data_IF_775838006807
#
_entry.id   IF_775838006807
#
_cell.length_a   1.000
_cell.length_b   1.000
_cell.length_c   1.000
_cell.angle_alpha   90.00
_cell.angle_beta   90.00
_cell.angle_gamma   90.00
#
_symmetry.space_group_name_H-M   'P 1'
#
loop_
_entity.id
_entity.type
_entity.pdbx_description
1 polymer ?
#
# COMPACT_ATOMS: atom_id res chain seq x y z
N UNK A 1 4.66 0.66 -13.17
CA UNK A 1 2.95 0.16 -13.60
C UNK A 1 2.83 0.95 -15.05
N UNK A 2 1.85 -0.59 -15.51
CA UNK A 2 1.09 -0.47 -16.75
C UNK A 2 -0.16 0.23 -16.82
N UNK A 3 0.10 1.28 -17.48
CA UNK A 3 -1.30 1.56 -18.02
C UNK A 3 -1.91 1.89 -19.13
N UNK A 4 -3.45 1.68 -19.70
CA UNK A 4 -4.03 1.64 -21.07
C UNK A 4 -5.23 2.50 -21.08
N UNK A 5 -4.90 2.88 -22.46
CA UNK A 5 -5.83 4.21 -22.36
C UNK A 5 -6.89 3.45 -23.87
N UNK A 6 -8.11 4.53 -24.22
CA UNK A 6 -9.13 4.15 -24.86
C UNK A 6 -8.20 4.40 -26.16
N UNK A 7 -7.55 5.57 -25.80
CA UNK A 7 -7.22 6.41 -27.54
C UNK A 7 -5.25 6.19 -27.35
N UNK A 8 -5.04 6.81 -28.81
CA UNK A 8 -3.63 6.75 -28.39
C UNK A 8 -3.29 8.14 -27.29
N UNK A 9 -2.02 8.23 -26.98
CA UNK A 9 -2.12 9.54 -25.98
C UNK A 9 -0.72 10.31 -26.85
N UNK A 10 -1.15 11.57 -26.65
CA UNK A 10 -0.18 12.85 -27.21
C UNK A 10 0.95 12.78 -25.65
N UNK A 11 2.30 12.16 -27.04
CA UNK A 11 4.11 12.21 -26.33
C UNK A 11 4.01 13.19 -25.53
N UNK A 12 3.73 14.52 -25.61
CA UNK A 12 4.36 15.64 -24.56
C UNK A 12 3.18 15.39 -23.12
N UNK A 13 2.41 15.62 -23.10
CA UNK A 13 1.20 15.23 -21.94
C UNK A 13 1.53 14.30 -21.38
N UNK A 14 1.58 12.72 -22.07
CA UNK A 14 1.74 11.57 -21.59
C UNK A 14 3.41 11.51 -20.91
N UNK A 15 4.41 12.12 -21.34
CA UNK A 15 5.36 12.13 -20.76
C UNK A 15 5.77 13.14 -19.80
N UNK A 16 4.78 14.17 -19.42
CA UNK A 16 5.11 14.66 -18.47
C UNK A 16 4.74 14.17 -16.65
N UNK A 17 5.10 14.05 -16.41
CA UNK A 17 5.40 12.99 -14.56
C UNK A 17 4.65 13.94 -13.82
N UNK A 18 4.49 14.85 -13.55
CA UNK A 18 3.52 15.63 -12.63
C UNK A 18 2.11 15.63 -13.36
N UNK A 19 1.69 14.72 -13.95
CA UNK A 19 0.82 14.82 -14.60
C UNK A 19 0.00 12.91 -14.22
N UNK A 20 0.77 12.58 -13.43
CA UNK A 20 0.53 11.31 -12.51
C UNK A 20 0.63 11.55 -11.07
N UNK A 21 -0.79 11.96 -9.85
CA UNK A 21 -0.87 12.24 -8.69
C UNK A 21 -0.76 10.87 -7.97
N UNK A 22 -0.43 10.92 -7.14
CA UNK A 22 -0.89 9.65 -6.21
C UNK A 22 -0.74 9.81 -4.82
N UNK A 23 -1.69 9.14 -4.12
CA UNK A 23 -2.20 9.34 -3.02
C UNK A 23 -2.22 7.77 -2.08
N UNK A 24 -1.07 7.48 -1.36
CA UNK A 24 -0.34 8.60 -0.80
C UNK A 24 0.90 8.93 -1.58
N UNK A 25 1.39 9.97 -1.19
CA UNK A 25 2.20 10.39 -2.55
C UNK A 25 2.92 9.76 -2.95
N UNK A 26 3.82 9.53 -4.11
CA UNK A 26 5.36 8.25 -4.68
C UNK A 26 5.58 9.27 -5.58
N UNK A 27 6.52 9.14 -6.25
CA UNK A 27 7.53 9.87 -7.14
C UNK A 27 7.41 9.19 -8.67
N UNK A 28 6.77 9.22 -9.42
CA UNK A 28 7.61 9.04 -10.99
C UNK A 28 8.79 9.55 -11.17
N UNK A 29 9.72 8.68 -11.34
CA UNK A 29 10.72 8.66 -11.38
C UNK A 29 11.49 8.52 -13.54
N UNK A 30 10.54 7.86 -13.90
CA UNK A 30 10.46 7.95 -15.14
C UNK A 30 8.68 7.35 -15.91
N UNK A 31 8.39 7.88 -17.30
CA UNK A 31 7.43 8.06 -18.31
C UNK A 31 7.61 7.49 -19.43
N UNK A 32 6.97 6.35 -19.92
CA UNK A 32 7.78 5.56 -21.54
C UNK A 32 5.96 5.18 -21.85
N UNK A 33 6.37 5.65 -23.61
CA UNK A 33 5.47 5.26 -23.85
C UNK A 33 5.66 3.78 -24.67
N UNK A 34 5.10 2.80 -25.03
CA UNK A 34 5.49 1.66 -25.80
C UNK A 34 5.50 1.49 -27.20
N UNK A 35 6.47 1.30 -27.74
CA UNK A 35 6.85 1.95 -29.36
C UNK A 35 5.50 1.25 -30.26
N UNK A 36 4.93 0.00 -29.61
CA UNK A 36 4.12 -0.89 -30.62
C UNK A 36 2.62 -0.37 -30.35
N UNK A 37 2.27 0.16 -28.92
CA UNK A 37 1.03 0.31 -28.63
C UNK A 37 1.20 1.54 -28.24
N UNK A 38 0.39 2.81 -28.52
CA UNK A 38 0.36 4.33 -28.27
C UNK A 38 -0.94 4.62 -27.47
N UNK A 39 -1.56 3.70 -26.61
CA UNK A 39 -2.51 3.74 -25.62
C UNK A 39 -1.33 3.32 -24.43
N UNK A 40 -0.78 2.88 -24.51
CA UNK A 40 0.51 2.07 -23.08
C UNK A 40 1.38 2.82 -22.78
N UNK A 41 1.14 3.25 -21.56
CA UNK A 41 2.22 3.95 -21.01
C UNK A 41 2.75 3.08 -20.04
N UNK A 42 3.87 3.35 -19.46
CA UNK A 42 4.91 2.35 -18.07
C UNK A 42 5.33 3.71 -17.40
N UNK A 43 4.75 3.60 -16.19
CA UNK A 43 5.13 4.76 -15.02
C UNK A 43 6.70 3.86 -14.57
N UNK A 44 7.85 4.24 -14.19
CA UNK A 44 8.65 3.54 -13.36
C UNK A 44 8.69 4.52 -12.22
N UNK A 45 8.73 3.99 -11.20
CA UNK A 45 8.76 4.94 -9.78
C UNK A 45 10.12 4.26 -9.35
N UNK A 46 10.26 5.83 -8.07
CA UNK A 46 11.75 5.77 -7.66
C UNK A 46 12.30 4.41 -6.17
N UNK A 47 10.70 3.52 -6.97
CA UNK A 47 11.69 1.60 -5.58
C UNK A 47 11.59 2.34 -4.22
N UNK A 48 11.52 3.14 -3.65
CA UNK A 48 11.41 3.95 -1.93
C UNK A 48 10.15 3.49 -0.90
N UNK A 49 9.27 3.37 -1.85
CA UNK A 49 8.37 3.01 -1.50
C UNK A 49 7.08 2.15 -1.90
N UNK A 50 6.44 1.05 -0.85
CA UNK A 50 5.77 -0.02 -1.45
C UNK A 50 4.38 0.32 -2.26
N UNK A 51 3.90 0.10 -3.39
CA UNK A 51 2.57 0.85 -4.06
C UNK A 51 1.60 0.08 -3.78
N UNK A 52 0.60 -0.29 -2.60
CA UNK A 52 -0.57 -0.54 -2.12
C UNK A 52 -0.39 -1.69 -1.50
N UNK A 53 0.61 -1.78 -0.98
CA UNK A 53 0.90 -2.80 0.09
C UNK A 53 0.83 -2.28 1.62
N UNK A 54 0.09 -0.84 1.62
CA UNK A 54 -0.13 -0.18 3.42
C UNK A 54 -1.85 -0.45 4.06
N UNK A 55 -2.02 -1.47 3.51
CA UNK A 55 -3.41 -1.38 4.42
C UNK A 55 -4.52 -0.69 4.26
N UNK A 56 -4.65 0.47 3.24
CA UNK A 56 -5.29 1.20 2.58
C UNK A 56 -5.49 1.78 0.93
N UNK A 57 -6.10 2.42 0.62
CA UNK A 57 -6.19 3.12 -0.75
C UNK A 57 -4.89 3.29 -1.27
N UNK A 58 -4.30 3.36 -1.90
CA UNK A 58 -4.03 3.52 -2.49
C UNK A 58 -4.01 4.36 -4.15
N UNK A 59 -3.65 5.21 -4.45
CA UNK A 59 -4.62 5.94 -5.56
C UNK A 59 -4.09 6.68 -6.73
N UNK A 60 -3.78 6.48 -7.99
CA UNK A 60 -3.37 7.40 -9.05
C UNK A 60 -4.31 7.89 -9.74
N UNK A 61 -4.49 9.63 -9.61
CA UNK A 61 -5.36 10.28 -10.42
C UNK A 61 -3.96 10.77 -11.98
N UNK A 62 -4.83 10.65 -13.31
CA UNK A 62 -4.08 10.73 -14.16
C UNK A 62 -4.63 12.56 -14.78
N UNK A 63 -3.78 13.55 -14.76
CA UNK A 63 -4.52 14.61 -14.94
C UNK A 63 -3.65 15.16 -16.07
N UNK A 64 -4.66 16.62 -17.31
CA UNK A 64 -3.81 16.89 -18.08
C UNK A 64 -3.47 16.59 -19.63
N UNK A 65 -3.75 14.58 -19.26
CA UNK A 65 -3.12 13.84 -20.40
C UNK A 65 -4.02 14.26 -21.76
N UNK A 66 -3.81 13.66 -23.31
CA UNK A 66 -4.72 14.18 -23.84
C UNK A 66 -4.14 13.19 -24.66
N UNK A 67 -5.49 12.91 -25.86
CA UNK A 67 -5.09 11.97 -26.97
C UNK A 67 -4.28 12.14 -28.00
N UNK A 68 -3.64 11.93 -28.69
CA UNK A 68 -2.92 11.95 -30.26
C UNK A 68 -3.54 13.06 -30.92
N UNK A 69 -3.44 13.65 -31.61
CA UNK A 69 -3.93 14.92 -32.70
C UNK A 69 -4.79 14.23 -33.86
N UNK A 70 -4.60 12.75 -34.11
CA UNK A 70 -5.55 11.92 -34.86
C UNK A 70 -6.69 11.85 -34.12
N UNK A 71 -6.71 11.49 -33.33
CA UNK A 71 -8.00 10.90 -32.05
C UNK A 71 -8.35 12.02 -31.75
N UNK A 72 -8.34 13.78 -32.15
CA UNK A 72 -8.84 15.25 -31.63
C UNK A 72 -8.29 15.72 -30.35
N UNK A 73 -7.18 15.05 -29.58
CA UNK A 73 -6.55 16.28 -28.65
C UNK A 73 -7.45 16.22 -27.80
N UNK A 74 -8.08 14.90 -27.22
CA UNK A 74 -9.39 14.98 -26.14
C UNK A 74 -8.68 14.81 -25.07
N UNK A 75 -8.91 15.88 -24.09
CA UNK A 75 -8.15 15.75 -22.72
C UNK A 75 -8.79 14.40 -21.74
N UNK A 76 -7.98 14.23 -20.97
CA UNK A 76 -8.97 13.12 -20.20
C UNK A 76 -9.91 14.04 -18.90
N UNK A 77 -10.68 12.62 -18.30
CA UNK A 77 -11.62 13.14 -17.31
C UNK A 77 -10.54 13.07 -16.30
N UNK A 78 -10.90 14.31 -15.58
CA UNK A 78 -9.57 14.06 -13.99
C UNK A 78 -10.21 14.98 -13.04
N UNK A 79 -11.84 14.66 -12.89
CA UNK A 79 -12.60 14.86 -12.65
C UNK A 79 -12.78 14.66 -10.97
N UNK A 80 -13.42 14.75 -9.84
CA UNK A 80 -13.44 13.78 -8.39
C UNK A 80 -14.30 12.86 -8.84
N UNK A 81 -13.39 12.01 -8.67
CA UNK A 81 -13.65 10.64 -8.47
C UNK A 81 -12.82 9.64 -9.76
N UNK A 82 -12.05 10.98 -10.67
CA UNK A 82 -11.57 10.07 -11.55
C UNK A 82 -10.20 9.46 -11.19
N UNK A 83 -9.87 8.64 -10.74
CA UNK A 83 -8.68 7.55 -10.01
C UNK A 83 -8.88 6.58 -10.75
N UNK A 84 -7.55 5.38 -10.42
CA UNK A 84 -7.55 3.91 -9.98
C UNK A 84 -6.85 4.04 -8.96
N UNK A 85 -7.74 2.71 -7.62
CA UNK A 85 -7.01 2.09 -6.57
C UNK A 85 -6.09 1.20 -7.21
N UNK A 86 -5.04 1.45 -6.45
CA UNK A 86 -3.90 0.31 -7.06
C UNK A 86 -3.95 -0.33 -5.50
N UNK A 87 -3.85 -1.29 -5.57
CA UNK A 87 -3.61 -2.95 -4.42
C UNK A 87 -2.15 -3.62 -4.30
N UNK A 88 -1.52 -3.86 -3.66
CA UNK A 88 -0.92 -4.71 -3.57
C UNK A 88 -0.13 -5.41 -2.35
N UNK A 89 0.26 -6.62 -2.52
CA UNK A 89 1.14 -7.09 -1.61
C UNK A 89 2.61 -7.65 -1.36
N UNK A 90 3.03 -8.51 -0.69
CA UNK A 90 4.46 -8.47 -0.49
C UNK A 90 4.31 -9.78 -0.71
N UNK A 91 5.28 -10.51 -1.14
CA UNK A 91 5.87 -11.49 -1.44
C UNK A 91 6.04 -12.88 -0.22
N UNK A 92 6.71 -11.95 0.65
CA UNK A 92 7.76 -12.67 2.11
C UNK A 92 7.71 -11.71 3.11
N UNK A 93 8.34 -11.94 4.58
CA UNK A 93 7.80 -10.89 5.47
C UNK A 93 9.09 -10.39 5.66
N UNK A 94 9.84 -9.94 4.67
CA UNK A 94 10.93 -9.62 4.59
C UNK A 94 11.01 -8.14 5.12
N UNK A 95 10.00 -7.33 4.32
CA UNK A 95 10.22 -6.35 4.22
C UNK A 95 9.14 -5.70 4.94
N UNK A 96 8.34 -6.36 5.98
CA UNK A 96 6.92 -5.69 6.77
C UNK A 96 7.84 -5.07 7.96
N UNK A 97 6.81 -4.12 7.93
CA UNK A 97 7.08 -3.12 8.86
C UNK A 97 5.76 -2.41 9.42
N UNK A 98 6.13 -1.61 10.48
CA UNK A 98 4.50 -1.03 11.50
C UNK A 98 4.89 0.34 12.13
N UNK A 99 3.91 0.30 11.39
CA UNK A 99 3.86 2.61 11.66
C UNK A 99 2.58 3.26 12.19
N UNK A 100 2.49 4.08 13.20
CA UNK A 100 3.72 4.93 13.31
C UNK A 100 4.48 3.99 14.33
N UNK A 101 5.86 4.08 14.81
CA UNK A 101 6.12 3.48 15.76
C UNK A 101 7.22 4.27 16.35
N UNK A 102 7.47 4.86 17.53
CA UNK A 102 6.30 4.45 18.32
C UNK A 102 4.64 4.93 17.92
N UNK A 103 3.89 4.11 18.55
CA UNK A 103 2.36 4.65 18.23
C UNK A 103 1.55 5.69 19.15
N UNK A 104 1.36 6.63 18.90
CA UNK A 104 0.76 7.46 20.04
C UNK A 104 -0.62 7.12 20.13
N UNK A 105 -0.93 6.47 21.90
CA UNK A 105 -2.12 6.15 22.47
C UNK A 105 -3.41 6.54 21.83
N UNK A 106 -3.41 8.34 22.03
CA UNK A 106 -4.42 8.77 21.47
C UNK A 106 -4.80 8.56 20.11
N UNK A 107 -3.85 8.11 18.98
CA UNK A 107 -4.43 7.60 17.79
C UNK A 107 -4.98 6.83 17.46
N UNK A 108 -5.01 5.68 18.89
CA UNK A 108 -5.82 4.33 18.95
C UNK A 108 -5.11 3.24 18.11
N UNK A 109 -4.50 3.46 17.07
CA UNK A 109 -3.61 2.18 15.91
C UNK A 109 -2.64 2.39 15.30
N UNK A 110 -1.98 1.39 14.83
CA UNK A 110 -0.89 0.82 14.58
C UNK A 110 -1.21 0.17 12.94
N UNK A 111 0.03 0.24 12.18
CA UNK A 111 -0.49 -0.63 10.85
C UNK A 111 0.53 -1.00 10.63
N UNK A 112 0.17 -2.54 10.53
CA UNK A 112 1.25 -3.46 10.19
C UNK A 112 1.30 -3.82 8.10
N UNK A 113 2.53 -3.27 7.89
CA UNK A 113 2.25 -2.54 6.17
C UNK A 113 3.65 -3.73 5.19
N UNK A 114 3.11 -3.88 4.26
CA UNK A 114 3.78 -4.18 3.40
C UNK A 114 3.76 -6.11 3.88
N UNK A 115 2.73 -6.54 3.91
CA UNK A 115 2.29 -8.10 4.52
C UNK A 115 2.28 -8.66 3.00
N UNK A 116 2.29 -9.71 3.31
CA UNK A 116 2.20 -10.90 2.57
C UNK A 116 0.53 -10.55 1.82
N UNK A 117 -0.33 -11.67 1.27
CA UNK A 117 -1.18 -11.40 0.26
C UNK A 117 -2.61 -12.28 1.78
N UNK A 118 -1.87 -12.60 2.72
CA UNK A 118 -2.47 -13.41 3.60
C UNK A 118 -1.60 -13.35 4.51
N UNK A 119 -2.03 -13.14 6.14
CA UNK A 119 -0.99 -13.04 6.97
C UNK A 119 -1.58 -13.10 8.41
N UNK A 120 -1.21 -13.75 9.62
CA UNK A 120 -1.44 -14.04 10.71
C UNK A 120 -0.64 -12.78 11.35
N UNK A 121 -1.23 -11.97 12.36
CA UNK A 121 -0.45 -10.85 13.19
C UNK A 121 -0.41 -11.23 14.57
N UNK A 122 0.39 -11.70 15.17
CA UNK A 122 -0.64 -12.05 17.22
C UNK A 122 0.64 -11.16 17.95
N UNK A 123 0.33 -10.53 18.26
CA UNK A 123 0.79 -9.43 19.37
C UNK A 123 0.90 -9.96 21.05
N UNK A 124 1.72 -9.54 21.49
CA UNK A 124 2.21 -10.42 23.16
C UNK A 124 2.78 -8.95 23.99
N UNK A 125 2.65 -8.91 24.94
CA UNK A 125 3.30 -8.04 25.90
C UNK A 125 4.64 -8.65 26.08
N UNK A 126 5.38 -7.75 26.83
CA UNK A 126 6.88 -8.57 27.22
C UNK A 126 6.90 -9.62 28.19
N UNK A 127 6.12 -9.94 28.57
CA UNK A 127 5.93 -11.48 29.80
C UNK A 127 5.34 -12.65 28.29
N UNK A 128 4.96 -12.34 27.63
CA UNK A 128 4.54 -13.26 26.62
C UNK A 128 3.28 -13.28 26.46
N UNK A 129 2.54 -12.83 26.90
CA UNK A 129 0.93 -12.95 27.29
C UNK A 129 0.69 -12.60 26.30
N UNK A 130 -0.59 -13.25 25.17
CA UNK A 130 -0.85 -13.02 23.80
C UNK A 130 -2.26 -11.74 24.34
N UNK A 131 -1.80 -10.38 24.11
CA UNK A 131 -2.61 -9.70 24.00
C UNK A 131 -3.77 -9.69 22.96
N UNK A 132 -3.39 -9.83 21.23
CA UNK A 132 -4.22 -9.61 20.53
C UNK A 132 -3.69 -10.72 19.35
N UNK A 133 -4.99 -10.68 18.21
CA UNK A 133 -4.56 -11.14 17.20
C UNK A 133 -5.27 -10.45 15.82
N UNK A 134 -4.89 -10.37 14.94
CA UNK A 134 -5.24 -9.40 13.51
C UNK A 134 -4.66 -10.29 12.32
N UNK A 135 -5.84 -10.58 11.42
CA UNK A 135 -5.19 -11.04 9.92
C UNK A 135 -5.01 -10.22 8.63
N UNK A 136 -4.42 -10.48 7.97
CA UNK A 136 -4.60 -9.81 6.66
C UNK A 136 -5.41 -10.82 5.81
N UNK A 137 -6.58 -10.10 5.69
CA UNK A 137 -7.17 -11.58 4.52
C UNK A 137 -7.62 -11.07 3.18
N UNK A 138 -7.74 -9.74 2.98
CA UNK A 138 -8.12 -8.71 1.85
C UNK A 138 -6.94 -8.21 0.35
N UNK A 139 -5.90 -9.00 0.85
CA UNK A 139 -4.85 -8.87 0.17
C UNK A 139 -4.20 -7.88 -0.85
N UNK A 140 -4.64 -6.36 0.66
CA UNK A 140 -4.13 -5.17 0.25
C UNK A 140 -2.35 -4.73 1.16
N UNK A 141 -2.29 -6.08 1.18
CA UNK A 141 -0.85 -5.87 2.03
C UNK A 141 -0.90 -5.06 3.22
N UNK A 142 -1.61 -4.66 4.10
CA UNK A 142 -1.72 -4.39 5.35
C UNK A 142 -2.85 -4.34 6.39
N UNK A 143 -2.44 -4.12 7.57
CA UNK A 143 -4.09 -4.49 8.63
C UNK A 143 -3.50 -3.33 9.57
N UNK A 144 -4.44 -2.88 10.12
CA UNK A 144 -5.07 -1.66 11.22
C UNK A 144 -5.18 -2.57 12.32
N UNK A 145 -4.03 -2.37 13.58
CA UNK A 145 -4.29 -2.76 14.74
C UNK A 145 -5.04 -1.63 15.53
N UNK A 146 -5.91 -1.70 16.23
CA UNK A 146 -6.17 -1.00 16.95
C UNK A 146 -5.28 -0.84 18.69
N UNK A 147 -4.70 -0.02 19.41
CA UNK A 147 -4.52 -0.48 20.34
C UNK A 147 -4.77 -0.76 21.68
N UNK A 148 -5.65 -2.35 21.69
CA UNK A 148 -6.49 -2.54 22.82
C UNK A 148 -6.24 -4.09 22.88
N UNK A 149 -6.53 -4.73 23.79
CA UNK A 149 -6.36 -5.98 24.25
C UNK A 149 -7.79 -7.02 23.20
N UNK A 150 -8.16 -8.02 23.46
CA UNK A 150 -9.29 -8.59 23.41
C UNK A 150 -10.50 -8.50 24.15
N UNK A 151 -10.46 -7.82 24.86
CA UNK A 151 -11.30 -7.06 26.13
C UNK A 151 -12.17 -5.90 25.27
N UNK A 152 -10.74 -5.18 24.69
CA UNK A 152 -11.37 -3.87 24.39
C UNK A 152 -10.72 -2.68 25.14
N UNK A 153 -10.14 -2.98 26.15
CA UNK A 153 -9.72 -2.39 27.02
C UNK A 153 -7.84 -1.37 26.51
N UNK A 154 -7.79 -0.49 26.44
CA UNK A 154 -6.92 -0.13 25.93
C UNK A 154 -5.05 -0.08 26.35
N UNK A 155 -4.45 -0.43 25.61
CA UNK A 155 -3.29 -0.63 25.34
C UNK A 155 -2.47 0.32 26.25
N UNK A 156 -1.94 0.05 27.97
CA UNK A 156 -0.51 0.68 27.98
C UNK A 156 0.85 1.47 27.11
N UNK A 157 1.17 2.46 27.75
CA UNK A 157 2.47 2.93 27.47
C UNK A 157 3.47 1.56 27.57
N UNK A 158 4.46 1.18 26.57
CA UNK A 158 5.30 0.26 26.45
C UNK A 158 5.89 -0.09 24.90
N UNK A 159 6.65 -1.56 25.32
CA UNK A 159 6.94 -2.07 24.01
C UNK A 159 6.01 -3.29 24.32
N UNK A 160 5.78 -3.82 23.01
CA UNK A 160 5.24 -5.00 22.50
C UNK A 160 5.35 -5.69 21.69
N UNK A 161 5.78 -6.91 21.28
CA UNK A 161 6.39 -8.19 20.11
C UNK A 161 5.14 -8.69 20.05
N UNK A 162 5.38 -8.63 18.12
CA UNK A 162 4.22 -9.41 17.58
C UNK A 162 4.89 -10.53 16.57
N UNK A 163 4.37 -11.84 16.39
CA UNK A 163 4.80 -12.50 15.44
C UNK A 163 4.09 -12.61 14.51
N UNK A 164 4.23 -12.22 13.54
CA UNK A 164 3.75 -12.31 11.86
C UNK A 164 4.13 -13.57 11.16
N UNK A 165 2.87 -14.43 11.02
CA UNK A 165 2.68 -15.82 9.79
C UNK A 165 2.62 -15.66 9.06
N UNK A 166 3.30 -16.06 7.85
CA UNK A 166 2.66 -16.18 6.09
C UNK A 166 2.08 -17.28 5.99
N UNK A 167 0.61 -17.09 5.39
CA UNK A 167 -0.29 -18.28 5.10
C UNK A 167 -0.22 -18.43 3.56
N UNK A 168 0.00 -19.95 3.28
CA UNK A 168 -0.27 -19.97 1.96
C UNK A 168 -1.96 -20.42 1.71
N UNK A 169 -2.43 -20.64 0.48
CA UNK A 169 -3.91 -20.50 -0.21
C UNK A 169 -4.38 -21.76 0.86
N UNK A 170 -3.96 -22.93 1.27
CA UNK A 170 -4.34 -23.86 2.14
C UNK A 170 -4.34 -23.57 3.75
N UNK A 171 -3.95 -22.29 4.11
CA UNK A 171 -3.67 -21.58 5.57
C UNK A 171 -2.48 -23.02 6.18
N UNK A 172 -1.69 -22.89 5.83
CA UNK A 172 -0.43 -23.44 6.09
C UNK A 172 0.43 -22.43 6.68
N UNK A 173 1.09 -22.43 7.44
CA UNK A 173 2.07 -21.38 7.87
C UNK A 173 3.37 -21.70 7.19
N UNK A 174 3.81 -20.95 6.41
CA UNK A 174 5.03 -21.22 5.73
C UNK A 174 6.30 -19.85 5.65
N UNK A 175 6.06 -19.03 6.37
CA UNK A 175 6.88 -18.06 7.39
C UNK A 175 6.93 -17.51 8.08
N UNK A 176 7.75 -17.25 9.08
CA UNK A 176 7.23 -16.51 10.73
C UNK A 176 8.94 -15.39 10.51
N UNK A 177 8.27 -14.10 10.87
CA UNK A 177 8.52 -13.21 11.39
C UNK A 177 7.99 -12.26 13.16
N UNK A 178 9.62 -11.99 13.25
CA UNK A 178 8.80 -11.57 15.29
C UNK A 178 9.76 -9.93 15.03
N UNK A 179 8.77 -9.47 15.28
CA UNK A 179 9.24 -7.40 15.55
C UNK A 179 8.76 -6.94 16.73
N UNK A 180 9.02 -5.70 17.23
CA UNK A 180 8.57 -5.11 18.24
C UNK A 180 7.77 -3.75 17.70
N UNK A 181 7.04 -3.37 18.34
CA UNK A 181 6.62 -1.68 17.98
C UNK A 181 6.35 -0.96 19.54
N UNK A 182 6.46 0.27 20.04
CA UNK A 182 6.08 0.68 20.93
C UNK A 182 5.08 1.63 20.64
N UNK A 183 4.57 1.82 22.22
CA UNK A 183 3.44 2.93 22.80
C UNK A 183 3.29 3.68 23.27
N UNK A 184 3.08 5.33 23.31
CA UNK A 184 3.33 6.15 24.05
C UNK A 184 2.12 7.08 23.98
N UNK A 185 2.13 7.86 25.51
CA UNK A 185 1.50 8.52 25.08
C UNK A 185 1.93 10.23 24.63
#
# INVERSE_FOLDING_TARGET
IKLTFNNDVDETSATAKENYLFEPVNHVSGVEIDNSNKKVIYLNLDGKRPIGSIGREYRLRVVNLKSSQETGSLAINSGAGSYVVLTSFAKDLSDVYVYPNPANIERGIVTFANLPKRAKIIIFSLNGEKINEIEETDGNGGVDFKLSDQTGETLGSGVYIYRIVMLDDSNNEVEEKIGKFAVIK
#
